data_IF_521761854742
#
_entry.id   IF_521761854742
#
_cell.length_a   1.000
_cell.length_b   1.000
_cell.length_c   1.000
_cell.angle_alpha   90.00
_cell.angle_beta   90.00
_cell.angle_gamma   90.00
#
_symmetry.space_group_name_H-M   'P 1'
#
loop_
_entity.id
_entity.type
_entity.pdbx_description
1 polymer ?
#
# COMPACT_ATOMS: atom_id res chain seq x y z
N UNK A 1 -6.67 -16.40 -10.36
CA UNK A 1 -7.68 -15.73 -10.11
C UNK A 1 -6.86 -15.00 -8.29
N UNK A 2 -6.05 -13.79 -8.59
CA UNK A 2 -5.06 -13.38 -8.24
C UNK A 2 -5.95 -13.23 -6.58
N UNK A 3 -4.86 -14.00 -5.60
CA UNK A 3 -5.55 -13.41 -4.22
C UNK A 3 -5.70 -11.91 -3.68
N UNK A 4 -6.61 -11.54 -3.02
CA UNK A 4 -6.99 -10.29 -2.98
C UNK A 4 -5.77 -9.54 -1.97
N UNK A 5 -4.48 -9.45 -2.27
CA UNK A 5 -3.78 -8.75 -1.40
C UNK A 5 -4.52 -7.52 -0.58
N UNK A 6 -4.44 -7.50 0.32
CA UNK A 6 -5.49 -6.33 1.14
C UNK A 6 -4.68 -5.15 1.17
N UNK A 7 -4.58 -4.38 -0.02
CA UNK A 7 -3.75 -3.13 0.05
C UNK A 7 -4.03 -1.93 1.14
N UNK A 8 -2.85 -1.85 1.37
CA UNK A 8 -2.84 -1.19 2.78
C UNK A 8 -1.72 0.00 2.85
N UNK A 9 -2.34 1.17 3.38
CA UNK A 9 -1.15 2.46 3.37
C UNK A 9 -0.01 2.40 3.40
N UNK A 10 0.89 2.84 2.47
CA UNK A 10 2.84 2.75 2.38
C UNK A 10 3.02 1.32 1.82
N UNK A 11 1.95 0.45 1.51
CA UNK A 11 2.45 -0.24 0.22
C UNK A 11 2.60 0.43 -1.03
N UNK A 12 3.86 -0.45 -1.37
CA UNK A 12 4.32 0.29 -2.90
C UNK A 12 4.24 -0.53 -3.62
N UNK A 13 3.66 0.17 -4.70
CA UNK A 13 2.90 -0.24 -5.68
C UNK A 13 3.89 -0.23 -7.08
N UNK A 14 3.22 -1.29 -8.39
CA UNK A 14 3.27 -0.43 -9.62
C UNK A 14 2.50 -0.54 -10.36
N UNK A 15 2.31 1.11 -10.74
CA UNK A 15 1.50 0.95 -11.80
C UNK A 15 1.09 0.42 -13.46
N UNK A 16 -0.04 -0.52 -13.46
CA UNK A 16 0.09 -0.81 -14.77
C UNK A 16 -0.88 0.25 -15.69
N UNK A 17 -1.98 0.77 -15.35
CA UNK A 17 -2.69 1.80 -16.25
C UNK A 17 -2.47 3.59 -15.52
N UNK A 18 -2.78 4.26 -15.99
CA UNK A 18 -2.83 5.19 -17.09
C UNK A 18 -1.21 5.06 -18.20
N UNK A 19 -0.70 4.52 -19.29
CA UNK A 19 -0.23 4.61 -20.13
C UNK A 19 1.12 5.57 -19.81
N UNK A 20 0.69 7.00 -19.99
CA UNK A 20 1.13 7.48 -19.28
C UNK A 20 2.54 7.75 -18.00
N UNK A 21 2.08 6.50 -17.49
CA UNK A 21 2.28 6.48 -15.18
C UNK A 21 2.89 4.63 -15.38
N UNK A 22 2.53 3.96 -16.51
CA UNK A 22 2.96 2.31 -16.74
C UNK A 22 3.97 2.03 -16.47
N UNK A 23 4.04 0.98 -15.46
CA UNK A 23 5.48 0.56 -15.12
C UNK A 23 6.26 1.39 -14.02
N UNK A 24 5.50 2.34 -13.89
CA UNK A 24 6.34 3.94 -12.53
C UNK A 24 6.02 3.20 -11.06
N UNK A 25 6.61 3.25 -10.15
CA UNK A 25 6.53 3.10 -8.83
C UNK A 25 5.56 3.98 -7.88
N UNK A 26 4.89 3.89 -7.49
CA UNK A 26 4.21 4.27 -6.46
C UNK A 26 3.72 4.07 -5.21
N UNK A 27 3.43 5.16 -4.08
CA UNK A 27 3.39 4.69 -2.61
C UNK A 27 1.38 4.61 -2.50
N UNK A 28 0.98 3.71 -2.16
CA UNK A 28 -0.54 3.76 -1.54
C UNK A 28 -0.74 4.91 -0.37
N UNK A 29 -1.20 5.83 -0.77
CA UNK A 29 -1.53 7.23 0.14
C UNK A 29 -2.50 7.38 0.91
N UNK A 30 -3.82 6.82 0.64
CA UNK A 30 -5.08 6.65 0.70
C UNK A 30 -6.10 6.15 0.27
N UNK A 31 -7.12 5.86 0.56
CA UNK A 31 -8.78 5.44 -0.48
C UNK A 31 -9.54 6.82 -0.50
N UNK A 32 -10.00 6.84 -2.04
CA UNK A 32 -10.76 7.90 -2.05
C UNK A 32 -11.97 7.64 -1.28
N UNK A 33 -12.69 8.81 -0.89
CA UNK A 33 -13.42 9.44 0.09
C UNK A 33 -14.74 10.60 -0.63
N UNK A 34 -15.72 10.09 -1.26
CA UNK A 34 -16.60 10.56 -1.99
C UNK A 34 -17.42 11.23 -0.68
N UNK A 35 -17.51 13.05 -0.99
CA UNK A 35 -18.26 13.66 -0.06
C UNK A 35 -20.11 12.99 0.12
N UNK A 36 -20.54 12.58 1.24
CA UNK A 36 -21.69 12.13 1.66
C UNK A 36 -20.88 10.34 1.68
N UNK A 37 -19.74 10.47 2.56
CA UNK A 37 -19.35 9.31 3.49
C UNK A 37 -19.23 7.89 2.03
N UNK A 38 -19.93 7.93 1.09
CA UNK A 38 -19.66 6.62 0.22
C UNK A 38 -17.91 6.53 0.15
N UNK A 39 -17.47 5.71 0.46
CA UNK A 39 -16.02 5.34 0.18
C UNK A 39 -16.05 4.41 -0.87
N UNK A 40 -15.08 4.94 -2.05
CA UNK A 40 -14.97 4.59 -3.32
C UNK A 40 -14.22 3.62 -3.08
N UNK A 41 -14.12 2.22 -4.11
CA UNK A 41 -13.04 1.25 -4.17
C UNK A 41 -11.62 1.93 -4.85
N UNK A 42 -11.51 3.17 -5.42
CA UNK A 42 -10.43 3.42 -6.06
C UNK A 42 -9.31 4.22 -4.58
N UNK A 43 -7.99 3.82 -5.18
CA UNK A 43 -6.89 4.33 -4.39
C UNK A 43 -6.63 5.51 -4.89
N UNK A 44 -5.77 6.28 -3.68
CA UNK A 44 -4.83 7.08 -3.78
C UNK A 44 -3.31 6.61 -3.80
N UNK A 45 -2.66 7.16 -5.19
CA UNK A 45 -1.40 6.41 -5.32
C UNK A 45 -0.23 7.48 -5.84
N UNK A 46 0.45 7.84 -4.89
CA UNK A 46 1.31 9.10 -4.90
C UNK A 46 2.47 8.58 -5.79
N UNK A 47 2.97 9.05 -6.69
CA UNK A 47 3.85 8.34 -7.88
C UNK A 47 5.42 9.02 -7.37
N UNK A 48 6.38 7.93 -7.12
CA UNK A 48 7.70 8.20 -6.34
C UNK A 48 8.49 9.01 -7.05
N UNK A 49 8.45 9.27 -8.41
CA UNK A 49 9.39 9.76 -9.80
C UNK A 49 8.39 11.28 -9.67
N UNK A 50 7.45 11.61 -9.17
CA UNK A 50 6.29 12.81 -9.51
C UNK A 50 5.82 13.55 -8.10
N UNK A 51 5.63 14.58 -8.47
CA UNK A 51 4.49 15.52 -7.97
C UNK A 51 3.06 14.75 -7.92
N UNK A 52 2.38 14.46 -8.12
CA UNK A 52 1.07 13.85 -8.59
C UNK A 52 0.64 12.65 -8.18
N UNK A 53 -0.71 12.57 -8.00
CA UNK A 53 -1.42 11.61 -6.98
C UNK A 53 -2.31 10.76 -8.00
N UNK A 54 -2.56 9.88 -8.10
CA UNK A 54 -3.77 9.26 -8.87
C UNK A 54 -4.12 8.59 -8.10
N UNK A 55 -5.92 8.40 -8.45
CA UNK A 55 -6.70 8.12 -7.94
C UNK A 55 -7.02 7.07 -8.96
N UNK A 56 -7.11 5.48 -8.61
CA UNK A 56 -6.46 4.00 -9.72
C UNK A 56 -7.39 3.27 -8.63
N UNK A 57 -8.18 2.31 -9.69
CA UNK A 57 -8.81 1.06 -9.22
C UNK A 57 -7.70 -0.27 -8.82
N UNK A 58 -8.42 -0.64 -8.20
CA UNK A 58 -7.54 -2.28 -7.70
C UNK A 58 -6.66 -2.93 -8.62
N UNK A 59 -7.26 -2.79 -9.73
CA UNK A 59 -6.89 -3.63 -11.48
C UNK A 59 -5.78 -2.39 -11.88
N UNK A 60 -6.14 -1.68 -11.82
CA UNK A 60 -4.88 -0.46 -12.32
C UNK A 60 -3.46 -0.38 -12.24
N UNK A 61 -3.21 -1.14 -10.25
CA UNK A 61 -2.03 -1.48 -10.02
C UNK A 61 -1.80 -2.54 -9.50
N UNK A 62 -0.45 -2.47 -9.06
CA UNK A 62 -0.41 -4.44 -8.45
C UNK A 62 1.03 -4.01 -7.22
N UNK A 63 0.18 -4.58 -6.44
CA UNK A 63 1.51 -4.67 -4.99
C UNK A 63 2.44 -5.23 -5.24
N UNK A 64 3.76 -4.35 -5.11
CA UNK A 64 4.83 -4.84 -4.98
C UNK A 64 5.72 -5.49 -3.98
N UNK A 65 5.57 -4.69 -2.87
CA UNK A 65 6.22 -4.89 -1.06
C UNK A 65 4.62 -4.16 -0.43
N UNK A 66 4.72 -4.70 0.60
CA UNK A 66 3.91 -4.57 1.58
C UNK A 66 4.46 -3.73 2.50
N UNK A 67 3.58 -2.87 3.19
CA UNK A 67 3.99 -2.29 4.54
C UNK A 67 4.55 -3.22 5.62
N UNK A 68 5.31 -2.82 6.21
CA UNK A 68 5.97 -3.20 7.27
C UNK A 68 5.32 -2.79 8.23
N UNK A 69 4.42 -3.15 8.80
CA UNK A 69 3.48 -2.90 10.35
C UNK A 69 4.46 -3.35 11.18
N UNK A 70 6.01 -2.29 11.49
CA UNK A 70 6.70 -2.52 12.48
C UNK A 70 5.63 -2.70 13.58
N UNK A 71 5.23 -4.03 13.55
CA UNK A 71 5.41 -5.02 15.12
C UNK A 71 6.82 -5.56 16.14
N UNK A 72 6.88 -4.26 16.62
CA UNK A 72 8.53 -4.04 16.98
C UNK A 72 8.32 -4.68 18.28
N UNK A 73 7.88 -6.08 18.29
CA UNK A 73 7.85 -6.81 19.35
C UNK A 73 9.22 -7.47 20.25
N UNK A 74 10.33 -6.37 20.87
CA UNK A 74 11.42 -6.72 20.70
C UNK A 74 11.34 -6.51 22.53
N UNK A 75 12.15 -7.70 23.08
CA UNK A 75 13.04 -7.98 24.30
C UNK A 75 11.77 -9.43 24.88
N UNK A 76 12.65 -10.45 24.49
CA UNK A 76 14.04 -11.16 24.89
C UNK A 76 13.55 -12.03 25.96
N UNK A 77 13.35 -13.13 25.88
CA UNK A 77 13.31 -14.55 26.93
C UNK A 77 14.93 -14.40 27.52
N UNK A 78 14.93 -13.77 28.55
CA UNK A 78 15.63 -14.01 29.67
C UNK A 78 15.79 -15.44 30.63
N UNK A 79 15.82 -16.89 29.86
CA UNK A 79 16.24 -17.56 30.85
C UNK A 79 17.28 -17.69 31.56
N UNK A 80 17.57 -17.49 33.43
CA UNK A 80 17.82 -17.84 34.04
C UNK A 80 17.55 -18.97 35.07
N UNK A 81 18.05 -20.02 35.10
CA UNK A 81 18.11 -21.12 35.58
C UNK A 81 18.11 -20.64 37.44
N UNK A 82 17.39 -20.59 37.84
CA UNK A 82 18.27 -21.46 39.72
C UNK A 82 19.40 -21.65 39.95
N UNK A 83 20.09 -21.40 40.91
CA UNK A 83 19.24 -22.57 42.32
C UNK A 83 18.43 -21.79 43.15
#
# INVERSE_FOLDING_TARGET
MQNPQKIQLGNIVVILYPEYVAGRRGVVCGREIIINEKMSDRWLIQVESENIVLSLNPDEFQVISQSQKQFSNNTSTLHQNQP
#
